data_IF_285505822860
#
_entry.id   IF_285505822860
#
_cell.length_a   1.000
_cell.length_b   1.000
_cell.length_c   1.000
_cell.angle_alpha   90.00
_cell.angle_beta   90.00
_cell.angle_gamma   90.00
#
_symmetry.space_group_name_H-M   'P 1'
#
loop_
_entity.id
_entity.type
_entity.pdbx_description
1 polymer ?
#
# COMPACT_ATOMS: atom_id res chain seq x y z
N UNK A 1 -5.17 -31.75 2.22
CA UNK A 1 -5.19 -31.28 3.56
C UNK A 1 -4.84 -29.94 4.49
N UNK A 2 -4.56 -29.17 4.11
CA UNK A 2 -4.31 -28.10 5.16
C UNK A 2 -5.75 -27.36 3.72
N UNK A 3 -4.98 -27.29 2.87
CA UNK A 3 -6.13 -26.18 1.97
C UNK A 3 -7.81 -27.01 2.25
N UNK A 4 -7.77 -28.40 2.42
CA UNK A 4 -9.71 -29.06 3.00
C UNK A 4 -9.97 -28.00 4.08
N UNK A 5 -8.83 -28.08 5.39
CA UNK A 5 -9.66 -27.97 6.25
C UNK A 5 -9.76 -26.43 6.39
N UNK A 6 -8.60 -25.50 5.47
CA UNK A 6 -9.09 -24.43 5.40
C UNK A 6 -10.44 -23.97 4.43
N UNK A 7 -10.46 -24.10 4.12
CA UNK A 7 -11.73 -23.90 2.60
C UNK A 7 -13.07 -24.16 3.63
N UNK A 8 -13.02 -25.60 4.24
CA UNK A 8 -14.20 -26.27 5.15
C UNK A 8 -14.81 -24.58 6.07
N UNK A 9 -13.70 -24.15 7.30
CA UNK A 9 -13.50 -22.88 7.93
C UNK A 9 -13.80 -21.89 7.31
N UNK A 10 -13.94 -21.78 6.26
CA UNK A 10 -13.93 -20.30 5.43
C UNK A 10 -15.90 -20.40 4.85
N UNK A 11 -15.87 -21.66 4.28
CA UNK A 11 -17.03 -21.92 4.00
C UNK A 11 -18.25 -22.14 5.31
N UNK A 12 -17.60 -22.03 5.99
CA UNK A 12 -18.53 -22.47 7.52
C UNK A 12 -19.05 -20.98 7.83
N UNK A 13 -17.42 -20.20 8.11
CA UNK A 13 -17.82 -18.98 8.18
C UNK A 13 -18.68 -17.95 7.19
N UNK A 14 -18.36 -18.33 5.77
CA UNK A 14 -19.29 -17.63 5.15
C UNK A 14 -20.76 -18.18 5.22
N UNK A 15 -21.22 -19.28 5.60
CA UNK A 15 -22.31 -19.81 5.53
C UNK A 15 -23.69 -19.01 6.75
N UNK A 16 -22.56 -18.60 7.78
CA UNK A 16 -22.71 -18.11 9.07
C UNK A 16 -22.74 -16.73 8.46
N UNK A 17 -21.80 -16.26 8.24
CA UNK A 17 -22.18 -13.98 8.33
C UNK A 17 -22.72 -13.86 6.89
N UNK A 18 -22.52 -14.27 5.95
CA UNK A 18 -23.07 -14.42 4.62
C UNK A 18 -24.14 -14.54 3.86
N UNK A 19 -24.58 -15.87 4.47
CA UNK A 19 -25.68 -16.54 4.33
C UNK A 19 -26.95 -17.14 5.44
N UNK A 20 -26.07 -16.64 6.33
CA UNK A 20 -27.31 -16.65 7.81
C UNK A 20 -27.85 -17.74 8.17
N UNK A 21 -27.68 -18.78 7.88
CA UNK A 21 -27.89 -20.13 8.18
C UNK A 21 -27.71 -20.05 9.78
N UNK A 22 -28.26 -20.89 10.41
CA UNK A 22 -28.56 -20.80 12.08
C UNK A 22 -27.29 -21.98 12.43
N UNK A 23 -26.44 -20.95 12.94
CA UNK A 23 -25.17 -21.48 13.83
C UNK A 23 -25.11 -23.60 14.00
N UNK A 24 -26.39 -23.52 14.65
CA UNK A 24 -26.53 -25.34 14.91
C UNK A 24 -26.81 -25.83 14.02
N UNK A 25 -26.92 -25.86 12.29
CA UNK A 25 -27.24 -26.45 11.29
C UNK A 25 -25.75 -26.44 10.63
N UNK A 26 -24.93 -25.38 10.53
CA UNK A 26 -23.53 -25.45 9.95
C UNK A 26 -22.36 -26.01 10.92
N UNK A 27 -22.87 -26.00 12.53
CA UNK A 27 -21.97 -26.61 13.51
C UNK A 27 -21.39 -28.16 13.56
N UNK A 28 -22.77 -29.08 13.25
CA UNK A 28 -22.20 -30.42 13.10
C UNK A 28 -21.69 -31.12 11.82
N UNK A 29 -22.07 -30.70 10.77
CA UNK A 29 -21.29 -31.21 9.50
C UNK A 29 -20.01 -30.65 9.34
N UNK A 30 -19.51 -29.39 9.74
CA UNK A 30 -18.32 -28.57 10.56
C UNK A 30 -17.31 -29.56 11.03
N UNK A 31 -18.17 -29.67 12.07
CA UNK A 31 -17.39 -30.60 13.40
C UNK A 31 -16.93 -31.78 12.80
N UNK A 32 -17.58 -33.10 12.09
CA UNK A 32 -17.46 -33.54 11.37
C UNK A 32 -16.75 -33.93 10.25
N UNK A 33 -16.35 -33.39 9.70
CA UNK A 33 -14.80 -32.79 8.77
C UNK A 33 -13.94 -32.13 9.18
N UNK A 34 -13.60 -30.89 10.57
CA UNK A 34 -12.68 -31.09 10.70
C UNK A 34 -12.36 -31.63 12.07
N UNK A 35 -13.08 -32.64 12.69
CA UNK A 35 -12.54 -33.94 13.10
C UNK A 35 -11.94 -34.84 12.20
N UNK A 36 -12.53 -34.86 11.33
CA UNK A 36 -11.59 -36.02 10.17
C UNK A 36 -10.30 -35.09 9.68
N UNK A 37 -10.15 -34.32 9.16
CA UNK A 37 -9.10 -33.20 8.54
C UNK A 37 -8.29 -33.56 9.99
N UNK A 38 -8.87 -33.16 11.48
CA UNK A 38 -7.53 -33.19 12.42
C UNK A 38 -7.17 -34.38 12.91
N UNK A 39 -7.89 -35.35 13.09
CA UNK A 39 -7.51 -37.04 13.11
C UNK A 39 -6.35 -37.19 11.92
N UNK A 40 -6.44 -37.13 10.37
CA UNK A 40 -5.30 -37.26 9.38
C UNK A 40 -4.15 -36.24 9.51
N UNK A 41 -4.30 -34.92 10.54
CA UNK A 41 -3.32 -34.09 10.69
C UNK A 41 -2.61 -34.96 11.71
N UNK A 42 -3.21 -35.19 12.93
CA UNK A 42 -2.31 -35.99 13.89
C UNK A 42 -1.69 -37.74 13.07
N UNK A 43 -2.28 -38.32 12.55
CA UNK A 43 -1.72 -39.47 11.89
C UNK A 43 -0.24 -38.75 11.11
N UNK A 44 -0.15 -37.76 10.78
CA UNK A 44 0.71 -36.96 9.86
C UNK A 44 1.94 -36.85 10.99
N UNK A 45 1.27 -35.92 12.39
CA UNK A 45 2.20 -35.32 13.19
C UNK A 45 2.73 -36.55 13.96
N UNK A 46 2.64 -37.83 14.14
CA UNK A 46 3.32 -38.88 14.54
C UNK A 46 4.33 -39.19 13.68
N UNK A 47 4.53 -39.16 12.75
CA UNK A 47 5.98 -39.41 11.45
C UNK A 47 6.46 -38.48 11.54
N UNK A 48 6.39 -37.37 12.23
CA UNK A 48 7.46 -36.42 12.39
C UNK A 48 9.24 -36.85 12.98
N UNK A 49 8.62 -37.66 14.00
CA UNK A 49 9.82 -38.05 14.86
C UNK A 49 10.67 -39.27 14.01
N UNK A 50 9.54 -39.67 13.05
CA UNK A 50 10.50 -41.37 12.54
C UNK A 50 10.32 -40.54 10.99
N UNK A 51 10.94 -39.31 10.61
CA UNK A 51 11.78 -38.82 9.57
C UNK A 51 10.82 -37.69 8.51
N UNK A 52 9.50 -37.43 8.78
CA UNK A 52 8.63 -36.04 8.53
C UNK A 52 9.22 -35.18 8.66
N UNK A 53 10.71 -34.51 10.08
CA UNK A 53 10.98 -33.28 9.57
C UNK A 53 11.27 -32.11 9.19
N UNK A 54 11.94 -33.06 8.20
CA UNK A 54 12.53 -32.45 7.60
C UNK A 54 11.33 -31.32 6.58
N UNK A 55 10.33 -31.36 5.93
CA UNK A 55 9.89 -30.45 5.46
C UNK A 55 8.67 -29.60 6.23
N UNK A 56 8.74 -30.07 8.00
CA UNK A 56 8.43 -28.66 8.84
C UNK A 56 9.33 -28.08 8.87
N UNK A 57 10.79 -28.37 9.06
CA UNK A 57 12.11 -27.39 9.27
C UNK A 57 11.86 -26.48 7.74
N UNK A 58 12.34 -26.99 6.78
CA UNK A 58 11.77 -26.19 5.37
C UNK A 58 10.85 -25.31 5.58
N UNK A 59 9.38 -26.03 6.04
CA UNK A 59 8.58 -24.94 5.73
C UNK A 59 8.88 -23.88 6.90
N UNK A 60 8.96 -24.06 8.46
CA UNK A 60 9.27 -22.93 9.31
C UNK A 60 10.42 -22.09 8.30
N UNK A 61 11.40 -22.38 7.42
CA UNK A 61 12.70 -22.18 7.62
C UNK A 61 11.79 -20.61 6.57
N UNK A 62 11.28 -21.02 5.26
CA UNK A 62 10.41 -20.49 4.38
C UNK A 62 9.78 -19.33 4.69
N UNK A 63 8.69 -19.61 5.90
CA UNK A 63 7.76 -18.70 6.94
C UNK A 63 8.95 -17.65 7.35
N UNK A 64 9.83 -17.81 8.19
CA UNK A 64 10.23 -17.25 8.36
C UNK A 64 11.37 -15.89 7.62
N UNK A 65 11.59 -16.28 6.41
CA UNK A 65 12.20 -15.52 5.35
C UNK A 65 10.83 -14.65 4.94
N UNK A 66 9.64 -15.41 4.74
CA UNK A 66 8.58 -14.56 4.49
C UNK A 66 8.22 -13.59 5.38
N UNK A 67 8.12 -13.71 6.42
CA UNK A 67 7.66 -13.27 7.36
C UNK A 67 8.49 -11.95 7.62
N UNK A 68 10.32 -12.19 7.52
CA UNK A 68 11.31 -10.78 7.92
C UNK A 68 10.98 -10.06 6.44
N UNK A 69 10.57 -10.60 5.51
CA UNK A 69 10.68 -10.06 4.22
C UNK A 69 9.15 -8.88 4.34
N UNK A 70 8.20 -9.54 4.73
CA UNK A 70 6.94 -8.85 5.24
C UNK A 70 7.28 -7.85 6.54
N UNK A 71 7.80 -8.05 6.96
CA UNK A 71 8.32 -7.40 8.13
C UNK A 71 9.20 -5.73 7.62
N UNK A 72 10.02 -6.28 6.83
CA UNK A 72 11.23 -5.23 5.91
C UNK A 72 10.43 -4.41 5.15
N UNK A 73 9.18 -4.46 4.33
CA UNK A 73 8.09 -3.89 3.45
C UNK A 73 7.40 -3.11 4.45
N UNK A 74 6.89 -3.39 5.20
CA UNK A 74 6.18 -2.96 6.03
C UNK A 74 7.08 -1.74 6.67
N UNK A 75 7.94 -2.02 7.23
CA UNK A 75 8.76 -0.95 8.47
C UNK A 75 9.49 -0.03 6.37
N UNK A 76 9.77 -0.30 5.85
CA UNK A 76 9.89 0.38 4.87
C UNK A 76 8.92 1.16 3.97
N UNK A 77 7.23 0.89 4.57
CA UNK A 77 6.66 1.51 3.87
C UNK A 77 5.85 2.84 4.87
N UNK A 78 6.53 2.25 6.75
CA UNK A 78 6.25 3.29 7.59
C UNK A 78 7.31 4.49 7.49
N UNK A 79 8.71 3.93 6.94
CA UNK A 79 9.55 5.01 6.72
C UNK A 79 9.44 5.80 5.63
N UNK A 80 8.65 5.24 4.68
CA UNK A 80 8.21 6.10 3.34
C UNK A 80 6.94 6.66 3.96
N UNK A 81 6.09 6.78 4.72
CA UNK A 81 4.94 7.33 5.65
C UNK A 81 5.15 8.41 6.10
N UNK A 82 6.76 8.31 6.75
CA UNK A 82 7.09 9.09 8.16
C UNK A 82 7.42 10.44 7.09
N UNK A 83 8.18 10.34 6.20
CA UNK A 83 8.73 11.36 5.18
C UNK A 83 8.35 11.93 4.41
N UNK A 84 6.67 11.39 4.51
CA UNK A 84 5.73 12.49 3.95
C UNK A 84 5.32 13.70 4.02
N UNK A 85 6.31 14.91 4.25
CA UNK A 85 5.90 16.00 4.51
C UNK A 85 5.15 16.89 3.66
N UNK A 86 4.56 17.85 3.88
CA UNK A 86 3.23 18.46 3.18
C UNK A 86 4.60 19.67 2.40
N UNK A 87 4.65 20.11 1.33
CA UNK A 87 5.40 20.91 0.58
C UNK A 87 5.03 22.71 1.03
N UNK A 88 3.98 23.01 1.71
CA UNK A 88 3.57 24.07 2.32
C UNK A 88 5.09 24.84 3.16
N UNK A 89 5.32 23.56 3.47
CA UNK A 89 6.62 23.52 4.35
C UNK A 89 8.16 23.53 3.66
N UNK A 90 8.09 23.55 2.75
CA UNK A 90 9.66 23.56 1.60
C UNK A 90 9.37 24.89 0.68
N UNK A 91 8.32 25.59 0.41
CA UNK A 91 8.47 26.64 -0.75
C UNK A 91 7.03 27.67 -0.02
N UNK A 92 8.19 28.77 0.47
CA UNK A 92 7.52 30.05 1.12
C UNK A 92 7.94 31.04 0.16
N UNK A 93 6.94 31.14 -0.13
CA UNK A 93 6.39 32.46 -1.24
C UNK A 93 6.46 33.72 -0.58
N UNK A 94 7.93 34.54 -0.96
CA UNK A 94 8.30 35.87 -0.33
C UNK A 94 7.41 36.72 -1.24
N UNK A 95 7.03 37.63 -0.66
CA UNK A 95 6.25 38.89 -1.33
C UNK A 95 6.69 39.54 -2.35
N UNK A 96 7.72 39.04 -3.06
CA UNK A 96 8.93 39.53 -4.13
C UNK A 96 8.31 39.06 -5.53
N UNK A 97 7.78 37.33 -5.59
CA UNK A 97 7.48 36.76 -6.27
C UNK A 97 8.39 35.55 -6.54
N UNK A 98 9.64 35.62 -5.67
CA UNK A 98 10.72 34.59 -5.67
C UNK A 98 10.05 33.34 -4.34
N UNK A 99 10.61 32.30 -4.95
CA UNK A 99 9.90 31.11 -4.66
C UNK A 99 11.33 30.64 -4.05
N UNK A 100 11.83 30.87 -2.33
CA UNK A 100 12.95 30.04 -1.64
C UNK A 100 12.61 29.22 -1.44
N UNK A 101 13.53 28.16 -0.84
CA UNK A 101 13.66 26.96 0.08
C UNK A 101 13.44 27.65 1.20
N UNK A 102 12.37 26.96 2.27
CA UNK A 102 11.91 27.21 3.66
C UNK A 102 13.28 26.97 4.34
N UNK A 103 13.32 27.95 5.07
CA UNK A 103 14.74 27.99 6.16
C UNK A 103 15.49 27.02 6.52
N UNK A 104 14.51 25.46 6.88
CA UNK A 104 15.53 24.68 7.22
C UNK A 104 16.39 23.81 6.32
N UNK A 105 16.35 24.53 4.27
CA UNK A 105 17.16 24.08 3.44
C UNK A 105 17.73 24.95 2.97
N UNK A 106 18.11 25.82 3.67
CA UNK A 106 19.42 26.54 3.41
C UNK A 106 19.10 27.98 2.30
N UNK A 107 17.59 28.04 2.41
CA UNK A 107 17.57 29.61 1.62
C UNK A 107 18.19 29.90 0.80
N UNK A 108 18.10 29.02 -0.16
CA UNK A 108 18.75 28.80 -1.24
C UNK A 108 17.35 29.17 -2.32
N UNK A 109 17.68 30.21 -3.43
CA UNK A 109 17.01 30.70 -4.38
C UNK A 109 16.97 29.65 -5.82
N UNK A 110 15.78 29.34 -5.63
CA UNK A 110 15.24 28.03 -6.83
C UNK A 110 14.66 28.47 -8.13
N UNK A 111 15.99 27.97 -8.90
CA UNK A 111 15.77 28.64 -10.63
C UNK A 111 14.50 27.73 -11.30
N UNK A 112 13.68 28.78 -11.31
CA UNK A 112 12.50 28.49 -12.44
C UNK A 112 13.13 27.72 -13.83
N UNK A 113 13.01 26.71 -14.14
CA UNK A 113 13.61 26.13 -15.07
C UNK A 113 12.33 25.86 -16.85
N UNK A 114 12.08 26.51 -17.69
CA UNK A 114 11.26 26.73 -18.74
C UNK A 114 11.09 24.75 -19.43
N UNK A 115 9.81 24.27 -18.50
CA UNK A 115 9.91 23.35 -18.70
C UNK A 115 8.33 22.46 -18.03
N UNK A 116 8.00 21.23 -18.89
CA UNK A 116 6.89 20.58 -17.63
C UNK A 116 7.51 19.24 -17.48
N UNK A 117 7.30 19.48 -15.74
CA UNK A 117 7.72 18.08 -15.27
C UNK A 117 6.13 17.57 -14.48
N UNK A 118 6.01 16.03 -15.12
CA UNK A 118 5.67 15.07 -14.65
C UNK A 118 5.80 14.11 -13.17
N UNK A 119 4.74 14.12 -12.42
CA UNK A 119 4.73 14.08 -11.13
C UNK A 119 4.67 13.08 -10.76
N UNK A 120 4.57 11.45 -11.13
CA UNK A 120 3.67 10.20 -10.45
C UNK A 120 3.85 10.01 -9.07
N UNK A 121 2.77 9.76 -8.26
CA UNK A 121 2.18 9.48 -7.07
C UNK A 121 1.33 8.65 -7.12
N UNK A 122 1.42 7.06 -5.86
CA UNK A 122 0.33 6.38 -6.04
C UNK A 122 -0.54 6.35 -4.94
N UNK A 123 -0.20 7.88 -3.79
CA UNK A 123 -1.29 8.33 -2.60
C UNK A 123 -1.59 9.44 -2.51
N UNK A 124 -2.72 10.17 -3.11
CA UNK A 124 -2.96 10.84 -3.62
C UNK A 124 -3.59 12.07 -2.38
N UNK A 125 -2.58 12.46 -1.46
CA UNK A 125 -3.21 13.47 -0.41
C UNK A 125 -1.84 13.99 0.50
N UNK A 126 -0.49 13.85 -0.15
CA UNK A 126 0.72 14.63 0.37
C UNK A 126 1.57 14.71 -0.71
N UNK A 127 2.14 15.66 -0.12
CA UNK A 127 3.15 16.20 -1.38
C UNK A 127 4.27 15.32 -1.36
N UNK A 128 5.10 14.90 -2.80
CA UNK A 128 5.76 13.78 -2.60
C UNK A 128 6.78 13.69 -3.12
N UNK A 129 7.22 12.77 -2.33
CA UNK A 129 8.60 12.34 -1.64
C UNK A 129 9.88 12.42 -3.11
N UNK A 130 9.47 12.26 -4.10
CA UNK A 130 9.89 12.33 -5.35
C UNK A 130 10.20 14.10 -5.89
N UNK A 131 8.88 14.31 -5.42
CA UNK A 131 9.48 16.27 -5.95
C UNK A 131 9.73 16.78 -4.80
N UNK A 132 10.24 16.55 -3.71
CA UNK A 132 11.38 17.48 -2.38
C UNK A 132 12.36 17.19 -2.95
N UNK A 133 12.26 15.65 -3.04
CA UNK A 133 13.98 15.17 -3.72
C UNK A 133 14.65 15.49 -4.83
N UNK A 134 13.67 16.17 -5.79
CA UNK A 134 13.74 16.98 -6.74
C UNK A 134 14.48 18.06 -6.60
N UNK A 135 13.24 19.10 -6.11
CA UNK A 135 14.18 20.26 -5.77
C UNK A 135 15.01 20.29 -4.74
N UNK A 136 15.37 19.52 -3.95
CA UNK A 136 16.12 19.62 -3.28
C UNK A 136 17.76 19.20 -3.95
N UNK A 137 17.81 17.96 -4.70
CA UNK A 137 19.13 17.69 -5.36
C UNK A 137 19.28 18.66 -6.95
N UNK A 138 18.33 19.12 -6.99
CA UNK A 138 18.63 20.10 -8.35
C UNK A 138 18.11 21.16 -8.35
N UNK A 139 18.19 21.89 -7.05
CA UNK A 139 17.66 23.40 -7.25
C UNK A 139 17.14 24.20 -7.95
N UNK A 140 15.96 23.53 -8.52
CA UNK A 140 15.38 23.70 -10.03
C UNK A 140 13.90 23.42 -9.63
N UNK A 141 13.26 24.67 -10.14
CA UNK A 141 11.60 24.17 -10.47
C UNK A 141 10.92 24.18 -11.89
N UNK A 142 10.54 23.23 -12.26
CA UNK A 142 9.98 23.78 -13.65
C UNK A 142 8.83 24.40 -13.88
N UNK A 143 8.82 25.09 -14.86
CA UNK A 143 7.72 26.33 -15.34
C UNK A 143 6.34 25.51 -14.54
N UNK A 144 6.04 24.57 -15.19
CA UNK A 144 4.50 23.55 -15.26
C UNK A 144 4.78 22.41 -14.80
N UNK A 145 4.31 22.22 -13.33
CA UNK A 145 3.76 21.04 -12.57
C UNK A 145 3.02 20.59 -12.81
N UNK A 146 2.55 19.23 -13.07
CA UNK A 146 1.68 18.31 -13.22
C UNK A 146 1.84 16.78 -12.14
N UNK A 147 1.17 17.12 -11.27
CA UNK A 147 0.86 15.80 -10.47
C UNK A 147 -0.07 14.80 -10.77
N UNK A 148 0.37 13.61 -10.90
CA UNK A 148 -0.41 12.47 -11.82
C UNK A 148 -0.57 11.64 -11.39
N UNK A 149 -2.17 11.23 -10.55
CA UNK A 149 -2.71 10.29 -9.72
C UNK A 149 -3.21 9.64 -10.42
N UNK A 150 -2.73 8.27 -10.25
CA UNK A 150 -3.86 7.08 -10.30
C UNK A 150 -4.62 6.31 -9.36
N UNK A 151 -5.83 6.83 -9.22
CA UNK A 151 -6.86 5.78 -8.36
C UNK A 151 -7.51 4.66 -9.07
N UNK A 152 -7.04 3.68 -8.45
CA UNK A 152 -7.87 1.99 -8.83
C UNK A 152 -9.24 2.69 -8.52
N UNK A 153 -10.38 2.44 -8.88
CA UNK A 153 -11.57 2.10 -8.36
C UNK A 153 -12.31 0.62 -8.26
N UNK A 154 -12.62 0.32 -7.66
CA UNK A 154 -13.31 -1.47 -7.58
C UNK A 154 -14.51 -1.79 -8.46
N UNK A 155 -15.20 -0.12 -9.45
CA UNK A 155 -15.92 0.16 -10.45
C UNK A 155 -15.51 -0.44 -11.79
N UNK A 156 -16.03 -1.62 -12.52
CA UNK A 156 -16.02 -1.88 -13.97
C UNK A 156 -16.31 -1.01 -15.24
N UNK A 157 -16.66 0.05 -14.99
CA UNK A 157 -17.10 1.34 -15.87
C UNK A 157 -17.27 2.61 -15.19
N UNK A 158 -16.63 3.65 -15.54
CA UNK A 158 -16.52 4.81 -14.74
C UNK A 158 -16.99 6.01 -15.93
N UNK A 159 -17.98 6.55 -16.08
CA UNK A 159 -18.62 7.89 -17.08
C UNK A 159 -17.44 8.93 -17.25
N UNK A 160 -17.69 9.31 -18.23
CA UNK A 160 -16.45 9.87 -18.93
C UNK A 160 -16.09 11.19 -18.09
N UNK A 161 -16.98 12.13 -17.35
CA UNK A 161 -16.90 12.81 -16.60
C UNK A 161 -16.41 12.55 -15.09
N UNK A 162 -16.30 11.68 -14.81
CA UNK A 162 -15.76 11.07 -13.57
C UNK A 162 -14.07 10.43 -13.53
N UNK A 163 -14.20 10.10 -14.96
CA UNK A 163 -12.33 9.75 -15.04
C UNK A 163 -11.06 10.20 -14.86
N UNK A 164 -11.71 11.36 -14.57
CA UNK A 164 -10.30 12.92 -14.34
C UNK A 164 -11.04 13.57 -13.55
N UNK A 165 -10.19 14.50 -12.73
CA UNK A 165 -10.00 15.37 -11.76
C UNK A 165 -9.16 15.82 -12.07
N UNK A 166 -9.19 17.69 -12.91
CA UNK A 166 -8.07 18.43 -12.64
C UNK A 166 -8.19 19.63 -11.42
N UNK A 167 -7.35 19.53 -10.99
CA UNK A 167 -7.49 20.79 -8.82
C UNK A 167 -5.88 21.31 -9.49
N UNK A 168 -6.15 23.01 -9.18
CA UNK A 168 -5.50 23.44 -9.01
C UNK A 168 -4.93 23.90 -7.93
N UNK A 169 -3.59 23.46 -7.56
CA UNK A 169 -2.55 23.70 -6.09
C UNK A 169 -2.28 24.80 -6.01
N UNK A 170 -2.29 25.77 -5.04
CA UNK A 170 -2.17 26.90 -4.23
C UNK A 170 -0.69 27.53 -4.53
N UNK A 171 0.04 26.78 -4.92
CA UNK A 171 1.63 26.76 -5.91
C UNK A 171 0.87 27.05 -7.50
N UNK A 172 1.81 28.86 -8.07
CA UNK A 172 1.44 28.70 -9.52
C UNK A 172 1.98 28.04 -10.42
N UNK A 173 1.11 27.47 -11.29
CA UNK A 173 1.52 26.49 -12.64
C UNK A 173 1.41 24.98 -11.63
N UNK A 174 0.81 24.90 -10.99
CA UNK A 174 1.01 23.40 -9.85
C UNK A 174 -0.56 23.31 -10.52
N UNK A 175 -1.02 21.63 -11.13
CA UNK A 175 -1.80 21.13 -11.39
C UNK A 175 -1.38 19.66 -10.90
N UNK A 176 -3.02 19.54 -10.27
CA UNK A 176 -3.20 17.92 -9.79
C UNK A 176 -4.18 17.47 -10.20
N UNK A 177 -3.76 16.23 -11.27
CA UNK A 177 -4.67 15.71 -12.04
C UNK A 177 -4.76 13.70 -11.25
N UNK A 178 -5.89 13.64 -10.74
CA UNK A 178 -6.59 12.41 -10.84
C UNK A 178 -7.12 11.48 -11.70
N UNK A 179 -7.03 10.44 -12.50
CA UNK A 179 -7.26 9.74 -13.08
C UNK A 179 -7.01 8.17 -12.00
#
# INVERSE_FOLDING_TARGET
MFVTFFDICMVSLAAMFVWQISPYLVFLPWLTMACMDGTYLSSALIKVPQGAWFTIALAAVLAMLFLLWRYGKEQRWFAEAEDRFPASHFIVSSSDGQMSLSNRYGDLPVSVNRGLGIFFDKAGEATRIVFSQFVLKLNSLPEMIVFFHLRPLEQPSVAAENRFTVSRLTIPNCYRLVV
#
